data_IF_708240267046
#
_entry.id   IF_708240267046
#
_cell.length_a   1.000
_cell.length_b   1.000
_cell.length_c   1.000
_cell.angle_alpha   90.00
_cell.angle_beta   90.00
_cell.angle_gamma   90.00
#
_symmetry.space_group_name_H-M   'P 1'
#
loop_
_entity.id
_entity.type
_entity.pdbx_description
1 polymer ?
#
# COMPACT_ATOMS: atom_id res chain seq x y z
N UNK A 1 2.44 5.02 -54.71
CA UNK A 1 2.97 3.91 -54.26
C UNK A 1 3.74 4.13 -53.31
N UNK A 2 4.52 5.19 -52.67
CA UNK A 2 5.33 5.02 -51.71
C UNK A 2 5.34 5.11 -50.67
N UNK A 3 4.24 6.24 -50.51
CA UNK A 3 3.66 6.61 -48.98
C UNK A 3 2.93 6.02 -48.45
N UNK A 4 2.75 5.02 -48.97
CA UNK A 4 2.13 3.99 -47.98
C UNK A 4 2.79 2.95 -47.09
N UNK A 5 3.82 2.53 -47.64
CA UNK A 5 5.25 1.92 -46.66
C UNK A 5 5.66 2.35 -45.55
N UNK A 6 6.21 4.32 -45.93
CA UNK A 6 6.68 5.02 -44.88
C UNK A 6 6.05 4.68 -43.59
N UNK A 7 4.56 4.82 -43.22
CA UNK A 7 3.18 4.71 -42.43
C UNK A 7 3.59 3.18 -41.38
N UNK A 8 4.23 2.42 -42.10
CA UNK A 8 4.24 0.58 -41.71
C UNK A 8 6.09 0.63 -41.05
N UNK A 9 6.46 1.20 -42.08
CA UNK A 9 8.04 1.05 -41.06
C UNK A 9 7.98 1.87 -39.92
N UNK A 10 7.24 3.25 -39.98
CA UNK A 10 7.23 3.70 -38.25
C UNK A 10 6.17 3.30 -37.21
N UNK A 11 5.41 2.22 -37.55
CA UNK A 11 4.48 1.39 -36.65
C UNK A 11 5.37 0.03 -36.15
N UNK A 12 5.80 -0.37 -37.37
CA UNK A 12 7.24 -1.66 -36.94
C UNK A 12 8.44 -0.77 -36.14
N UNK A 13 9.09 -0.22 -36.28
CA UNK A 13 10.09 0.36 -35.27
C UNK A 13 10.13 1.39 -34.22
N UNK A 14 8.59 1.71 -33.89
CA UNK A 14 8.31 1.64 -32.41
C UNK A 14 7.60 0.70 -31.57
N UNK A 15 7.43 -0.67 -32.57
CA UNK A 15 7.32 -1.84 -32.04
C UNK A 15 8.18 -2.31 -31.72
N UNK A 16 9.67 -2.13 -31.34
CA UNK A 16 10.52 -3.35 -31.10
C UNK A 16 9.90 -3.72 -29.42
N UNK A 17 9.00 -4.24 -29.26
CA UNK A 17 8.73 -5.05 -28.05
C UNK A 17 9.71 -5.94 -27.93
N UNK A 18 10.67 -5.82 -26.74
CA UNK A 18 10.75 -6.73 -26.17
C UNK A 18 10.14 -6.81 -25.26
N UNK A 19 9.31 -8.32 -25.71
CA UNK A 19 8.34 -8.52 -24.77
C UNK A 19 9.47 -9.08 -23.53
N UNK A 20 10.22 -8.08 -22.49
CA UNK A 20 9.62 -8.35 -21.19
C UNK A 20 8.74 -8.99 -20.42
N UNK A 21 8.59 -9.68 -20.29
CA UNK A 21 7.14 -10.13 -19.04
C UNK A 21 7.55 -9.06 -17.99
N UNK A 22 6.60 -8.02 -18.15
CA UNK A 22 6.67 -6.76 -17.78
C UNK A 22 6.39 -7.63 -15.61
N UNK A 23 7.37 -8.11 -15.35
CA UNK A 23 7.46 -8.99 -13.82
C UNK A 23 7.59 -7.60 -12.96
N UNK A 24 6.04 -7.58 -12.50
CA UNK A 24 5.60 -6.39 -11.30
C UNK A 24 6.31 -6.82 -10.22
N UNK A 25 7.31 -7.45 -10.22
CA UNK A 25 8.83 -7.43 -9.29
C UNK A 25 9.21 -6.15 -9.23
N UNK A 26 9.63 -5.51 -9.92
CA UNK A 26 10.16 -3.96 -9.47
C UNK A 26 9.27 -3.46 -8.57
N UNK A 27 7.85 -3.19 -8.63
CA UNK A 27 7.12 -2.85 -7.36
C UNK A 27 7.06 -3.21 -6.24
N UNK A 28 8.35 -3.78 -5.42
CA UNK A 28 7.92 -4.50 -4.00
C UNK A 28 7.19 -3.42 -2.86
N UNK A 29 6.18 -3.22 -3.03
CA UNK A 29 5.12 -2.67 -2.15
C UNK A 29 4.60 -3.02 -0.84
N UNK A 30 4.86 -4.56 -0.61
CA UNK A 30 5.28 -5.40 0.90
C UNK A 30 5.27 -3.90 1.83
N UNK A 31 5.90 -2.31 1.09
CA UNK A 31 6.53 -1.30 1.60
C UNK A 31 5.28 -0.28 2.13
N UNK A 32 4.43 -0.30 1.41
CA UNK A 32 3.08 0.88 1.61
C UNK A 32 2.36 0.70 2.98
N UNK A 33 2.18 -0.54 3.70
CA UNK A 33 1.62 -0.82 4.89
C UNK A 33 2.46 -0.28 6.08
N UNK A 34 1.87 0.55 6.90
CA UNK A 34 2.96 0.81 8.13
C UNK A 34 2.99 -0.39 9.26
N UNK A 35 1.82 -0.99 9.37
CA UNK A 35 1.59 -2.25 9.84
C UNK A 35 2.86 -3.26 9.81
N UNK A 36 3.12 -3.19 8.44
CA UNK A 36 4.64 -4.16 8.48
C UNK A 36 5.74 -3.58 8.99
N UNK A 37 5.74 -2.14 9.32
CA UNK A 37 7.25 -1.61 10.49
C UNK A 37 7.31 -2.03 11.91
N UNK A 38 5.94 -2.41 12.29
CA UNK A 38 5.87 -2.97 13.67
C UNK A 38 6.06 -4.70 13.75
N UNK A 39 6.02 -4.99 12.58
CA UNK A 39 5.97 -6.51 12.37
C UNK A 39 7.65 -6.84 12.02
N UNK A 40 8.44 -5.61 11.44
CA UNK A 40 9.47 -6.00 10.68
C UNK A 40 10.89 -6.17 11.48
N UNK A 41 11.36 -5.95 12.79
CA UNK A 41 11.95 -5.73 13.31
C UNK A 41 12.17 -7.37 14.04
N UNK A 42 13.08 -8.05 14.31
CA UNK A 42 13.63 -9.26 14.63
C UNK A 42 13.57 -8.06 16.33
N UNK A 43 13.10 -9.05 16.96
CA UNK A 43 12.88 -8.93 18.38
C UNK A 43 13.08 -10.40 19.39
N UNK A 44 13.21 -9.99 20.58
CA UNK A 44 12.95 -11.34 20.98
C UNK A 44 11.55 -11.92 21.52
N UNK A 45 11.11 -13.25 22.10
CA UNK A 45 9.73 -13.48 21.79
C UNK A 45 8.93 -12.53 22.76
N UNK A 46 9.75 -12.14 24.05
CA UNK A 46 8.86 -11.71 25.15
C UNK A 46 8.55 -9.91 24.97
N UNK A 47 9.24 -9.56 23.73
CA UNK A 47 9.03 -7.84 22.87
C UNK A 47 7.95 -8.05 22.32
N UNK A 48 7.76 -9.18 21.07
CA UNK A 48 7.04 -9.41 20.43
C UNK A 48 5.72 -9.78 20.84
N UNK A 49 5.60 -10.28 21.83
CA UNK A 49 4.49 -10.36 23.04
C UNK A 49 3.45 -8.97 23.33
N UNK A 50 4.52 -8.45 24.28
CA UNK A 50 3.97 -6.74 24.44
C UNK A 50 3.39 -6.16 23.17
N UNK A 51 4.21 -6.27 21.57
CA UNK A 51 3.65 -6.16 20.98
C UNK A 51 2.46 -6.07 20.15
N UNK A 52 2.52 -7.80 20.42
CA UNK A 52 1.14 -8.40 20.20
C UNK A 52 -0.21 -8.09 20.77
N UNK A 53 0.19 -7.50 22.31
CA UNK A 53 -1.08 -7.50 23.57
C UNK A 53 -1.25 -5.88 22.66
N UNK A 54 -0.30 -5.19 22.59
CA UNK A 54 -0.63 -3.76 22.59
C UNK A 54 -1.41 -3.17 21.03
N UNK A 55 -1.25 -4.12 20.09
CA UNK A 55 -1.63 -4.02 18.12
C UNK A 55 -3.28 -4.65 18.95
N UNK A 56 -3.64 -5.76 19.65
CA UNK A 56 -4.73 -6.35 20.02
C UNK A 56 -6.08 -5.41 20.58
N UNK A 57 -5.51 -5.06 21.53
CA UNK A 57 -5.54 -4.42 22.57
C UNK A 57 -6.20 -2.87 21.95
N UNK A 58 -5.50 -1.76 21.67
CA UNK A 58 -5.98 -0.76 20.33
C UNK A 58 -6.50 -0.85 19.77
N UNK A 59 -6.64 -2.59 18.75
CA UNK A 59 -7.34 -2.34 18.21
C UNK A 59 -9.29 -3.03 18.03
N UNK A 60 -8.89 -3.75 19.58
CA UNK A 60 -10.23 -3.65 20.21
C UNK A 60 -10.92 -2.45 21.01
N UNK A 61 -10.52 -1.77 21.47
CA UNK A 61 -11.09 -0.41 21.65
C UNK A 61 -11.08 0.40 21.29
N UNK A 62 -10.63 0.51 20.10
CA UNK A 62 -11.00 1.74 18.84
C UNK A 62 -12.31 0.94 18.13
N UNK A 63 -12.62 -0.01 18.56
CA UNK A 63 -14.16 -0.63 17.63
C UNK A 63 -14.19 -0.44 16.40
N UNK A 64 -13.75 -0.49 15.51
CA UNK A 64 -13.58 0.16 14.19
C UNK A 64 -14.55 -0.26 13.45
N UNK A 65 -15.58 -0.03 13.37
CA UNK A 65 -16.84 -0.38 12.64
C UNK A 65 -16.43 -0.28 11.03
N UNK A 66 -17.07 -1.18 10.84
CA UNK A 66 -16.50 -1.83 9.40
C UNK A 66 -15.94 -1.03 8.25
N UNK A 67 -14.37 -0.95 7.62
CA UNK A 67 -14.53 -0.39 6.20
C UNK A 67 -15.52 0.41 5.71
N UNK A 68 -15.83 2.00 5.68
CA UNK A 68 -16.50 2.34 4.86
C UNK A 68 -16.35 1.82 2.93
N UNK A 69 -17.23 1.89 2.51
CA UNK A 69 -17.21 1.09 0.81
C UNK A 69 -17.69 2.51 0.22
N UNK A 70 -16.96 3.06 -0.78
CA UNK A 70 -17.07 3.62 -1.55
C UNK A 70 -17.48 4.43 -2.85
N UNK A 71 -19.17 4.47 -3.00
CA UNK A 71 -19.73 3.97 -3.84
C UNK A 71 -19.88 5.47 -5.18
N UNK A 72 -19.57 6.55 -4.39
CA UNK A 72 -19.71 7.95 -5.54
C UNK A 72 -18.41 8.84 -5.23
N UNK A 73 -18.08 9.84 -5.81
CA UNK A 73 -17.08 10.31 -5.13
C UNK A 73 -17.82 12.04 -5.06
N UNK A 74 -19.04 11.36 -4.45
CA UNK A 74 -19.83 12.96 -3.65
C UNK A 74 -19.32 14.11 -2.14
N UNK A 75 -19.39 14.54 -1.88
CA UNK A 75 -18.61 15.19 -0.89
C UNK A 75 -19.22 14.23 0.38
N UNK A 76 -20.10 14.02 0.56
CA UNK A 76 -21.01 13.44 1.71
C UNK A 76 -20.20 11.82 1.65
N UNK A 77 -19.87 10.98 0.66
CA UNK A 77 -18.82 10.20 0.68
C UNK A 77 -17.29 10.50 1.03
N UNK A 78 -16.99 11.32 0.06
CA UNK A 78 -15.50 11.90 0.77
C UNK A 78 -15.08 12.14 2.05
N UNK A 79 -16.02 12.92 2.54
CA UNK A 79 -15.88 13.17 3.94
C UNK A 79 -16.10 11.89 5.04
N UNK A 80 -16.85 11.31 4.87
CA UNK A 80 -17.33 10.10 5.47
C UNK A 80 -15.62 9.11 5.38
N UNK A 81 -15.13 9.33 4.66
CA UNK A 81 -14.13 8.75 4.17
C UNK A 81 -13.05 9.12 4.72
N UNK A 82 -12.76 10.79 4.71
CA UNK A 82 -11.81 11.19 5.27
C UNK A 82 -11.88 11.26 6.72
N UNK A 83 -13.15 11.28 7.45
CA UNK A 83 -13.17 10.80 8.89
C UNK A 83 -12.97 9.35 9.24
N UNK A 84 -13.19 9.19 8.55
CA UNK A 84 -12.38 7.08 9.04
C UNK A 84 -11.20 6.47 8.95
N UNK A 85 -10.24 7.75 7.95
CA UNK A 85 -9.19 7.79 7.30
C UNK A 85 -8.48 8.09 8.59
N UNK A 86 -8.68 9.67 9.51
CA UNK A 86 -8.42 10.40 10.64
C UNK A 86 -8.22 9.07 11.32
N UNK A 87 -9.49 8.35 11.81
CA UNK A 87 -9.54 7.64 12.65
C UNK A 87 -8.56 6.67 13.04
N UNK A 88 -8.53 5.95 11.52
CA UNK A 88 -7.19 5.03 11.65
C UNK A 88 -5.99 5.12 11.80
N UNK A 89 -5.81 6.78 11.03
CA UNK A 89 -4.42 7.21 11.25
C UNK A 89 -4.34 7.61 12.83
N UNK A 90 -4.92 7.59 13.85
CA UNK A 90 -4.96 8.21 15.58
C UNK A 90 -4.94 6.75 15.80
N UNK A 91 -5.23 5.55 15.81
CA UNK A 91 -5.15 4.34 15.67
C UNK A 91 -3.82 3.59 15.46
N UNK A 92 -3.46 4.07 14.91
CA UNK A 92 -2.03 3.58 14.09
C UNK A 92 -0.76 4.37 15.02
N UNK A 93 -1.28 5.52 15.04
CA UNK A 93 -0.10 6.55 16.03
C UNK A 93 0.18 5.94 17.41
N UNK A 94 -0.78 6.01 18.06
CA UNK A 94 -1.42 5.06 18.96
C UNK A 94 -0.52 3.57 19.19
N UNK A 95 -0.98 3.46 18.49
CA UNK A 95 -0.42 1.55 18.21
C UNK A 95 1.45 1.93 18.10
N UNK A 96 1.91 2.55 17.30
CA UNK A 96 3.38 2.98 17.01
C UNK A 96 4.03 3.61 18.55
N UNK A 97 3.34 4.70 19.04
CA UNK A 97 3.53 5.22 20.37
C UNK A 97 3.83 3.89 21.47
N UNK A 98 3.24 3.72 21.39
CA UNK A 98 3.30 2.09 22.67
C UNK A 98 4.42 1.32 22.24
N UNK A 99 4.35 0.64 20.58
CA UNK A 99 5.24 0.20 20.67
C UNK A 99 6.92 0.91 20.75
N UNK A 100 6.94 2.07 20.38
CA UNK A 100 8.45 2.61 20.67
C UNK A 100 8.54 2.53 22.10
N UNK A 101 7.80 2.42 23.09
CA UNK A 101 8.24 2.64 23.81
C UNK A 101 8.74 1.55 25.03
N UNK A 102 8.38 0.00 24.31
CA UNK A 102 8.78 -1.26 24.23
C UNK A 102 10.14 -1.44 23.87
N UNK A 103 10.33 -0.65 23.12
CA UNK A 103 11.49 -0.32 21.77
C UNK A 103 13.16 -0.08 23.14
N UNK A 104 14.02 -0.95 22.44
CA UNK A 104 15.54 -0.01 22.74
C UNK A 104 15.80 1.35 22.22
N UNK A 105 16.58 1.64 22.48
CA UNK A 105 17.23 3.09 21.84
C UNK A 105 17.51 2.97 20.42
N UNK A 106 18.32 1.79 19.98
CA UNK A 106 18.04 1.33 18.89
C UNK A 106 17.25 0.53 17.84
N UNK A 107 16.57 -0.21 18.20
CA UNK A 107 15.55 -0.69 17.65
C UNK A 107 14.08 0.57 17.50
N UNK A 108 14.26 1.11 18.31
CA UNK A 108 13.52 2.84 17.96
C UNK A 108 14.02 3.64 16.78
N UNK A 109 15.07 3.79 16.38
CA UNK A 109 15.95 4.58 15.25
C UNK A 109 16.06 3.61 14.19
N UNK A 110 15.75 2.22 14.09
CA UNK A 110 14.69 0.72 13.30
C UNK A 110 13.87 1.26 13.15
N UNK A 111 13.28 1.12 13.97
CA UNK A 111 11.76 1.45 13.29
C UNK A 111 11.06 2.98 12.99
N UNK A 112 12.09 3.63 12.89
CA UNK A 112 11.86 5.39 12.50
C UNK A 112 12.14 5.22 11.61
N UNK A 113 13.30 4.16 10.70
CA UNK A 113 13.88 4.50 9.81
C UNK A 113 12.89 3.89 9.02
N UNK A 114 12.51 2.84 9.14
CA UNK A 114 11.29 1.83 8.67
C UNK A 114 10.16 2.79 8.12
N UNK A 115 9.49 3.18 9.40
CA UNK A 115 8.06 4.10 8.94
C UNK A 115 8.33 5.37 8.07
N UNK A 116 9.28 6.25 8.18
CA UNK A 116 10.26 7.36 7.69
C UNK A 116 10.20 6.64 5.72
N UNK A 117 10.62 5.84 5.68
CA UNK A 117 10.88 4.67 4.48
C UNK A 117 9.49 4.48 3.51
N UNK A 118 8.67 4.50 4.24
CA UNK A 118 7.11 3.86 4.15
C UNK A 118 6.56 5.16 4.26
N UNK A 119 6.38 6.01 4.47
CA UNK A 119 5.71 7.07 3.92
C UNK A 119 6.33 7.90 2.96
N UNK A 120 7.59 8.03 2.79
CA UNK A 120 8.34 8.01 1.56
C UNK A 120 8.00 7.42 0.25
N UNK A 121 7.16 6.11 0.58
CA UNK A 121 6.74 5.57 -0.47
C UNK A 121 5.20 5.79 -0.81
N UNK A 122 4.97 6.20 0.38
CA UNK A 122 3.11 6.53 0.45
C UNK A 122 2.81 7.66 -0.29
N UNK A 123 4.11 8.37 -0.38
CA UNK A 123 3.75 10.05 -1.04
C UNK A 123 4.37 9.97 -2.65
N UNK A 124 4.99 9.03 -2.71
CA UNK A 124 5.47 8.46 -3.61
C UNK A 124 4.36 8.28 -5.11
N UNK A 125 3.80 6.82 -4.30
CA UNK A 125 2.74 6.32 -5.05
C UNK A 125 1.82 7.22 -5.48
N UNK A 126 1.12 8.19 -3.99
CA UNK A 126 -0.18 8.88 -4.25
C UNK A 126 0.41 9.98 -4.83
N UNK A 127 1.68 10.13 -5.65
CA UNK A 127 2.15 11.35 -6.17
C UNK A 127 1.60 10.90 -7.86
N UNK A 128 2.06 9.63 -7.99
CA UNK A 128 1.83 8.40 -9.09
C UNK A 128 0.33 8.11 -9.49
N UNK A 129 -0.43 7.97 -8.38
CA UNK A 129 -1.91 8.03 -8.80
C UNK A 129 -2.66 9.19 -9.36
N UNK A 130 -2.13 10.63 -8.39
CA UNK A 130 -2.37 11.84 -9.18
C UNK A 130 -1.91 11.84 -10.53
N UNK A 131 -0.66 11.51 -11.10
CA UNK A 131 -0.69 11.87 -12.13
C UNK A 131 -1.55 10.85 -13.24
N UNK A 132 -1.87 9.93 -13.14
CA UNK A 132 -2.33 8.93 -13.71
C UNK A 132 -3.75 10.09 -14.17
N UNK A 133 -4.10 9.87 -15.69
CA UNK A 133 -5.65 10.47 -16.29
C UNK A 133 -6.58 9.37 -15.76
N UNK A 134 -7.29 9.09 -14.45
CA UNK A 134 -7.96 8.25 -14.26
C UNK A 134 -9.88 8.53 -14.16
N UNK A 135 -10.58 7.86 -14.59
CA UNK A 135 -11.45 7.92 -14.71
C UNK A 135 -12.16 7.82 -13.34
N UNK A 136 -13.77 8.30 -13.27
CA UNK A 136 -14.52 8.51 -11.40
C UNK A 136 -14.24 6.61 -11.56
N UNK A 137 -14.86 6.22 -12.22
CA UNK A 137 -15.16 4.31 -11.89
C UNK A 137 -13.43 3.58 -11.41
N UNK A 138 -12.34 4.37 -12.01
CA UNK A 138 -11.24 3.44 -11.80
C UNK A 138 -10.65 4.18 -10.37
N UNK A 139 -11.02 5.28 -9.88
CA UNK A 139 -10.88 6.34 -9.22
C UNK A 139 -11.33 5.56 -7.75
N UNK A 140 -12.64 5.13 -7.87
CA UNK A 140 -13.28 4.54 -6.79
C UNK A 140 -12.85 2.72 -6.83
N UNK A 141 -12.58 2.40 -7.64
CA UNK A 141 -12.12 1.24 -7.49
C UNK A 141 -10.64 0.80 -6.85
N UNK A 142 -10.04 2.02 -7.43
CA UNK A 142 -8.62 2.05 -6.60
C UNK A 142 -8.71 2.43 -5.18
N UNK A 143 -9.29 3.49 -4.83
CA UNK A 143 -9.94 3.48 -3.34
C UNK A 143 -10.23 2.84 -2.75
N UNK A 144 -11.83 1.84 -2.93
CA UNK A 144 -12.00 0.43 -2.01
C UNK A 144 -11.01 -0.30 -2.00
N UNK A 145 -10.23 -0.39 -3.14
CA UNK A 145 -9.06 -1.41 -2.92
C UNK A 145 -8.15 -1.42 -1.92
N UNK A 146 -7.48 0.28 -2.26
CA UNK A 146 -6.36 0.43 -0.96
C UNK A 146 -7.50 0.35 0.43
N UNK A 147 -8.69 0.91 0.91
CA UNK A 147 -9.14 0.60 2.06
C UNK A 147 -9.32 -0.98 1.73
N UNK A 148 -9.34 -2.04 1.62
CA UNK A 148 -9.49 -3.79 1.50
C UNK A 148 -8.27 -3.84 1.74
N UNK A 149 -6.58 -3.12 1.42
CA UNK A 149 -5.63 -3.94 1.84
C UNK A 149 -5.35 -3.16 3.49
N UNK A 150 -5.83 -2.16 3.55
CA UNK A 150 -5.89 -1.19 4.57
C UNK A 150 -6.30 -2.48 5.88
N UNK A 151 -7.48 -2.72 5.47
CA UNK A 151 -8.40 -3.75 6.02
C UNK A 151 -7.29 -4.90 6.91
N UNK A 152 -7.14 -5.75 5.54
CA UNK A 152 -6.06 -6.99 5.26
C UNK A 152 -5.25 -6.54 6.21
N UNK A 153 -4.07 -5.74 5.87
CA UNK A 153 -2.95 -5.29 6.99
C UNK A 153 -3.52 -5.33 8.22
N UNK A 154 -4.17 -4.79 8.80
CA UNK A 154 -4.67 -4.89 10.05
C UNK A 154 -5.04 -5.97 10.52
N UNK A 155 -5.80 -6.76 10.04
CA UNK A 155 -6.30 -8.00 10.44
C UNK A 155 -5.26 -9.38 10.25
N UNK A 156 -4.24 -8.80 9.22
CA UNK A 156 -2.56 -9.84 9.49
C UNK A 156 -2.02 -9.42 11.03
N UNK A 157 -1.99 -8.43 11.00
CA UNK A 157 -0.83 -7.89 12.34
C UNK A 157 -1.92 -8.04 13.65
N UNK A 158 -2.86 -8.34 13.33
CA UNK A 158 -4.02 -8.56 14.62
C UNK A 158 -4.21 -10.03 15.12
N UNK A 159 -3.60 -10.66 13.81
CA UNK A 159 -4.21 -12.04 14.28
C UNK A 159 -3.00 -12.94 15.10
N UNK A 160 -3.10 -13.15 16.19
CA UNK A 160 -1.90 -13.78 17.21
C UNK A 160 -1.83 -15.22 17.05
N UNK A 161 -2.88 -15.93 15.94
CA UNK A 161 -2.85 -16.90 16.00
C UNK A 161 -1.50 -17.41 14.90
N UNK A 162 -1.53 -16.66 14.42
CA UNK A 162 0.24 -16.43 13.14
C UNK A 162 0.98 -16.17 13.57
N UNK A 163 2.09 -17.08 13.51
CA UNK A 163 4.03 -17.04 13.65
C UNK A 163 4.17 -15.59 13.14
N UNK A 164 4.97 -14.44 13.85
CA UNK A 164 5.68 -13.51 13.28
C UNK A 164 5.50 -13.53 12.36
N UNK A 165 6.31 -14.23 11.35
CA UNK A 165 7.02 -14.56 10.38
C UNK A 165 6.20 -14.81 8.99
N UNK A 166 5.14 -15.74 9.49
CA UNK A 166 3.85 -15.72 8.65
C UNK A 166 2.76 -14.56 8.34
N UNK A 167 2.97 -13.99 9.27
CA UNK A 167 2.62 -12.16 9.24
C UNK A 167 3.57 -11.18 8.11
N UNK A 168 4.60 -11.14 8.27
CA UNK A 168 5.46 -10.74 7.60
C UNK A 168 5.51 -11.19 6.07
N UNK A 169 5.42 -12.54 5.96
CA UNK A 169 5.25 -13.14 4.57
C UNK A 169 3.71 -12.70 3.97
N UNK A 170 2.38 -12.48 5.07
CA UNK A 170 1.43 -11.99 4.34
C UNK A 170 1.18 -10.76 4.85
N UNK A 171 1.61 -9.81 5.04
CA UNK A 171 1.97 -8.34 4.51
C UNK A 171 2.58 -8.33 3.12
N UNK A 172 3.60 -8.97 2.93
CA UNK A 172 4.59 -8.65 1.70
C UNK A 172 3.44 -8.81 0.49
N UNK A 173 2.34 -10.10 0.63
CA UNK A 173 1.67 -10.16 -0.76
C UNK A 173 0.21 -9.75 -0.79
N UNK A 174 0.27 -8.53 0.88
CA UNK A 174 -0.69 -7.70 0.38
C UNK A 174 -0.51 -6.38 -0.32
N UNK A 175 -0.24 -6.64 -1.25
CA UNK A 175 0.28 -5.80 -2.44
C UNK A 175 -1.15 -4.79 -2.90
N UNK A 176 -1.28 -3.46 -2.57
CA UNK A 176 -2.50 -2.87 -3.31
C UNK A 176 -1.84 -2.49 -4.51
N UNK A 177 -1.15 -1.83 -4.91
CA UNK A 177 -0.48 -1.83 -6.26
C UNK A 177 -0.37 -2.77 -7.19
N UNK A 178 -0.84 -3.86 -6.99
CA UNK A 178 -0.90 -4.99 -7.94
C UNK A 178 -2.39 -5.13 -7.92
N UNK A 179 -3.41 -4.83 -7.07
CA UNK A 179 -4.64 -4.70 -7.03
C UNK A 179 -5.33 -3.32 -8.23
N UNK A 180 -4.32 -2.33 -8.02
CA UNK A 180 -3.95 -1.11 -8.65
C UNK A 180 -4.03 -1.39 -9.97
N UNK A 181 -3.06 -1.68 -10.70
CA UNK A 181 -2.20 -2.05 -11.44
C UNK A 181 -3.04 -2.87 -13.11
N UNK A 182 -3.89 -3.83 -11.78
CA UNK A 182 -5.35 -4.48 -12.90
C UNK A 182 -6.40 -3.65 -13.02
N UNK A 183 -6.67 -2.52 -12.62
CA UNK A 183 -7.67 -1.63 -13.13
C UNK A 183 -6.95 -0.82 -14.39
N UNK A 184 -6.19 -0.51 -13.94
CA UNK A 184 -5.43 0.56 -15.29
C UNK A 184 -5.37 0.63 -16.72
N UNK A 185 -5.80 0.84 -17.35
CA UNK A 185 -5.41 0.54 -18.66
C UNK A 185 -4.20 0.59 -19.50
N UNK A 186 -3.25 0.03 -20.30
CA UNK A 186 -1.96 -0.54 -21.08
C UNK A 186 -1.15 0.83 -21.11
N UNK A 187 -2.39 2.43 -21.63
CA UNK A 187 -1.47 3.29 -22.03
C UNK A 187 -0.93 3.71 -20.23
N UNK A 188 -2.01 3.69 -19.23
CA UNK A 188 -1.90 4.36 -17.94
C UNK A 188 -0.93 3.75 -16.90
N UNK A 189 -0.37 2.25 -17.75
CA UNK A 189 0.72 0.81 -16.92
C UNK A 189 1.46 1.34 -17.53
N UNK A 190 1.91 1.60 -18.89
CA UNK A 190 2.76 2.18 -19.51
C UNK A 190 3.35 3.76 -18.52
N UNK A 191 2.83 4.49 -18.31
CA UNK A 191 3.10 5.60 -17.62
C UNK A 191 3.50 5.23 -16.74
N UNK A 192 2.80 4.74 -15.24
CA UNK A 192 2.78 4.43 -13.91
C UNK A 192 4.24 3.75 -14.43
N UNK A 193 5.19 3.04 -15.35
CA UNK A 193 6.18 2.45 -15.57
C UNK A 193 7.30 3.70 -15.71
N UNK A 194 7.20 4.28 -16.57
CA UNK A 194 8.00 5.35 -16.67
C UNK A 194 8.50 5.97 -15.62
N UNK A 195 7.31 6.58 -14.64
CA UNK A 195 7.50 7.50 -13.94
C UNK A 195 8.40 6.27 -12.75
N UNK A 196 7.95 4.55 -12.45
CA UNK A 196 8.72 4.23 -11.24
C UNK A 196 10.61 4.02 -11.81
N UNK A 197 10.79 4.56 -12.81
CA UNK A 197 12.21 4.79 -13.49
C UNK A 197 12.62 6.16 -13.35
N UNK A 198 12.21 6.75 -13.10
CA UNK A 198 12.58 8.22 -12.79
C UNK A 198 12.96 8.50 -11.16
#
# INVERSE_FOLDING_TARGET
MFRKLAFILFFLLTCQAAVLPVCSAAINTAKLSQEAAWISLDLPLEQRKQIDAIIADTLKEASLNGSPTVKTLDFSQMYALSSYLNEVSDIRETISDRIMQVLTPQQRRQMQAQLDKKKSYNDQTTALLMTLNLTDKQQLLIINSLLQCQRQALAIVANQKLSWEDRRKKLEKSNPLRLVSRILTKAQLTDMTIWSKM
#
